data_IF_651855989886
#
_entry.id   IF_651855989886
#
_cell.length_a   1.000
_cell.length_b   1.000
_cell.length_c   1.000
_cell.angle_alpha   90.00
_cell.angle_beta   90.00
_cell.angle_gamma   90.00
#
_symmetry.space_group_name_H-M   'P 1'
#
loop_
_entity.id
_entity.type
_entity.pdbx_description
1 polymer ?
#
# COMPACT_ATOMS: atom_id res chain seq x y z
N UNK A 1 -29.41 -17.36 -18.82
CA UNK A 1 -29.23 -16.55 -20.00
C UNK A 1 -28.02 -16.12 -20.73
N UNK A 2 -28.57 -16.54 -21.86
CA UNK A 2 -27.35 -16.04 -23.20
C UNK A 2 -26.35 -15.38 -22.94
N UNK A 3 -24.65 -15.70 -22.70
CA UNK A 3 -23.64 -14.80 -22.25
C UNK A 3 -23.81 -13.96 -23.66
N UNK A 4 -23.92 -12.61 -22.81
CA UNK A 4 -24.44 -11.29 -24.47
C UNK A 4 -23.10 -11.16 -25.30
N UNK A 5 -21.79 -11.76 -24.41
CA UNK A 5 -20.18 -11.23 -24.92
C UNK A 5 -20.26 -12.15 -26.12
N UNK A 6 -20.82 -12.88 -26.51
CA UNK A 6 -20.68 -13.87 -27.89
C UNK A 6 -21.52 -12.29 -29.03
N UNK A 7 -22.58 -11.88 -28.94
CA UNK A 7 -23.26 -10.73 -29.48
C UNK A 7 -22.40 -9.70 -29.57
N UNK A 8 -22.03 -9.01 -28.13
CA UNK A 8 -20.64 -8.03 -28.42
C UNK A 8 -19.67 -8.28 -29.54
N UNK A 9 -19.03 -9.44 -29.41
CA UNK A 9 -17.88 -9.99 -29.93
C UNK A 9 -17.89 -9.91 -31.70
N UNK A 10 -19.05 -10.17 -31.94
CA UNK A 10 -19.52 -10.37 -33.39
C UNK A 10 -19.80 -8.70 -33.50
N UNK A 11 -20.70 -8.25 -32.76
CA UNK A 11 -21.07 -6.64 -33.23
C UNK A 11 -19.60 -5.87 -33.52
N UNK A 12 -18.30 -5.82 -32.59
CA UNK A 12 -17.75 -5.34 -32.71
C UNK A 12 -16.75 -6.19 -34.10
N UNK A 13 -16.44 -7.49 -34.74
CA UNK A 13 -15.46 -7.40 -35.28
C UNK A 13 -15.83 -6.84 -36.94
N UNK A 14 -17.88 -6.83 -36.73
CA UNK A 14 -18.35 -6.38 -37.88
C UNK A 14 -18.10 -4.77 -38.27
N UNK A 15 -18.31 -3.70 -37.27
CA UNK A 15 -18.22 -2.49 -37.26
C UNK A 15 -16.24 -2.31 -37.51
N UNK A 16 -15.63 -3.38 -36.91
CA UNK A 16 -14.21 -3.11 -37.26
C UNK A 16 -14.23 -3.26 -38.70
N UNK A 17 -14.53 -3.97 -39.41
CA UNK A 17 -14.14 -5.07 -40.94
C UNK A 17 -14.76 -3.08 -41.60
N UNK A 18 -16.04 -3.28 -41.72
CA UNK A 18 -16.63 -1.94 -42.28
C UNK A 18 -16.47 -0.99 -41.92
N UNK A 19 -15.85 -0.58 -41.34
CA UNK A 19 -14.56 0.88 -40.79
C UNK A 19 -13.54 0.82 -41.44
N UNK A 20 -13.01 -0.18 -41.99
CA UNK A 20 -11.64 -0.40 -42.58
C UNK A 20 -11.38 0.44 -43.99
N UNK A 21 -10.14 0.73 -43.85
CA UNK A 21 -10.08 1.15 -45.51
C UNK A 21 -10.15 0.16 -46.75
N UNK A 22 -9.85 -1.12 -46.48
CA UNK A 22 -10.33 -2.37 -47.03
C UNK A 22 -11.79 -2.40 -47.58
N UNK A 23 -12.75 -1.85 -46.65
CA UNK A 23 -14.04 -1.78 -46.53
C UNK A 23 -14.24 -0.66 -48.19
N UNK A 24 -13.31 0.72 -48.01
CA UNK A 24 -14.05 1.66 -48.32
C UNK A 24 -13.35 1.35 -49.82
N UNK A 25 -12.06 0.72 -50.18
CA UNK A 25 -12.44 0.23 -51.74
C UNK A 25 -12.97 -1.01 -52.36
N UNK A 26 -13.59 -1.99 -51.52
CA UNK A 26 -14.54 -2.54 -51.73
C UNK A 26 -15.59 -1.64 -52.27
N UNK A 27 -16.32 -1.31 -51.71
CA UNK A 27 -17.56 -0.31 -51.51
C UNK A 27 -16.99 0.76 -52.94
N UNK A 28 -16.23 1.01 -53.02
CA UNK A 28 -15.53 2.13 -54.32
C UNK A 28 -15.80 1.17 -55.71
N UNK A 29 -15.03 0.17 -55.76
CA UNK A 29 -15.18 -0.90 -56.68
C UNK A 29 -16.26 -0.96 -57.07
N UNK A 30 -17.21 -1.79 -55.96
CA UNK A 30 -18.86 -1.77 -55.64
C UNK A 30 -19.32 -1.03 -56.60
N UNK A 31 -19.66 0.58 -56.30
CA UNK A 31 -20.29 1.56 -57.04
C UNK A 31 -19.81 1.80 -58.33
N UNK A 32 -18.72 1.81 -58.38
CA UNK A 32 -18.16 1.68 -59.64
C UNK A 32 -18.71 0.82 -60.77
N UNK A 33 -18.61 -0.16 -60.26
CA UNK A 33 -19.26 -1.57 -61.07
C UNK A 33 -20.85 -1.31 -61.92
N UNK A 34 -21.16 -0.83 -60.14
CA UNK A 34 -22.75 -0.62 -60.45
C UNK A 34 -22.81 0.66 -61.79
N UNK A 35 -22.72 2.03 -61.72
CA UNK A 35 -22.53 2.72 -62.20
C UNK A 35 -21.94 1.96 -63.99
N UNK A 36 -20.94 1.67 -64.05
CA UNK A 36 -20.85 0.84 -65.36
C UNK A 36 -21.69 0.10 -65.85
N UNK A 37 -22.67 -0.99 -65.21
CA UNK A 37 -23.31 -1.65 -65.55
C UNK A 37 -24.37 -1.11 -65.79
N UNK A 38 -24.73 0.26 -65.72
CA UNK A 38 -25.76 1.23 -65.92
C UNK A 38 -25.20 1.72 -67.56
N UNK A 39 -24.34 2.18 -67.67
CA UNK A 39 -23.51 2.67 -68.37
C UNK A 39 -23.65 2.00 -70.14
N UNK A 40 -23.61 0.95 -69.61
CA UNK A 40 -23.22 -0.53 -70.53
C UNK A 40 -25.01 -0.62 -71.32
N UNK A 41 -26.20 -0.20 -70.69
CA UNK A 41 -27.60 -0.71 -70.65
C UNK A 41 -27.94 -2.08 -70.11
N UNK A 42 -26.70 -2.72 -69.55
CA UNK A 42 -27.05 -4.28 -69.35
C UNK A 42 -28.59 -3.71 -67.78
N UNK A 43 -28.55 -2.59 -67.14
CA UNK A 43 -29.35 -2.67 -66.64
C UNK A 43 -30.04 -1.12 -66.37
N UNK A 44 -31.30 -0.51 -66.21
CA UNK A 44 -31.77 0.38 -66.33
C UNK A 44 -31.19 1.47 -65.05
N UNK A 45 -31.21 2.48 -65.45
CA UNK A 45 -30.62 3.52 -64.70
C UNK A 45 -31.60 3.59 -63.41
N UNK A 46 -32.38 4.16 -63.55
CA UNK A 46 -33.37 3.96 -62.42
C UNK A 46 -33.42 2.95 -61.13
N UNK A 47 -33.80 1.58 -61.94
CA UNK A 47 -33.74 0.55 -61.37
C UNK A 47 -32.22 0.23 -60.50
N UNK A 48 -31.08 0.26 -61.17
CA UNK A 48 -29.85 0.45 -60.36
C UNK A 48 -29.61 1.39 -59.03
N UNK A 49 -30.36 2.72 -59.70
CA UNK A 49 -30.44 4.03 -58.09
C UNK A 49 -30.98 3.46 -57.39
N UNK A 50 -32.01 2.64 -57.52
CA UNK A 50 -33.34 2.35 -56.50
C UNK A 50 -32.42 0.97 -55.28
N UNK A 51 -32.23 0.30 -55.88
CA UNK A 51 -31.14 -0.78 -55.78
C UNK A 51 -30.18 -0.57 -55.11
N UNK A 52 -29.28 0.34 -55.49
CA UNK A 52 -27.59 0.69 -55.23
C UNK A 52 -28.13 1.50 -53.15
N UNK A 53 -28.90 2.89 -53.54
CA UNK A 53 -29.54 3.46 -52.74
C UNK A 53 -30.35 2.36 -51.03
N UNK A 54 -31.05 1.50 -51.86
CA UNK A 54 -31.56 0.62 -50.37
C UNK A 54 -30.85 -0.51 -49.88
N UNK A 55 -29.93 -0.77 -50.85
CA UNK A 55 -28.51 -1.75 -50.36
C UNK A 55 -27.68 -0.97 -49.70
N UNK A 56 -27.51 0.53 -49.64
CA UNK A 56 -26.13 1.75 -48.81
C UNK A 56 -27.06 1.82 -47.85
N UNK A 57 -28.09 1.77 -48.15
CA UNK A 57 -29.04 2.68 -47.07
C UNK A 57 -29.57 1.98 -45.39
N UNK A 58 -29.36 0.11 -45.86
CA UNK A 58 -29.33 -1.34 -45.29
C UNK A 58 -28.02 -1.32 -44.24
N UNK A 59 -27.24 -1.14 -45.45
CA UNK A 59 -25.42 -1.28 -44.26
C UNK A 59 -26.01 -0.19 -43.77
N UNK A 60 -26.28 1.29 -44.11
CA UNK A 60 -26.24 2.52 -42.58
C UNK A 60 -26.87 2.13 -41.85
N UNK A 61 -27.53 1.67 -42.07
CA UNK A 61 -28.77 1.22 -40.55
C UNK A 61 -27.94 0.38 -39.99
N UNK A 62 -27.84 -0.78 -40.19
CA UNK A 62 -27.11 -1.93 -39.86
C UNK A 62 -25.70 -1.35 -39.02
N UNK A 63 -24.78 -0.75 -39.46
CA UNK A 63 -23.81 -0.29 -39.05
C UNK A 63 -23.94 0.70 -37.81
N UNK A 64 -25.51 1.42 -37.91
CA UNK A 64 -25.77 2.53 -36.96
C UNK A 64 -26.08 1.59 -35.26
N UNK A 65 -26.88 0.66 -36.02
CA UNK A 65 -27.53 -0.39 -34.41
C UNK A 65 -26.05 -1.06 -34.17
N UNK A 66 -24.97 -1.84 -35.00
CA UNK A 66 -23.66 -2.17 -34.06
C UNK A 66 -23.02 -1.07 -33.39
N UNK A 67 -22.99 0.64 -33.97
CA UNK A 67 -22.26 1.31 -32.75
C UNK A 67 -22.78 1.36 -31.90
N UNK A 68 -24.63 1.78 -31.79
CA UNK A 68 -24.50 1.71 -30.36
C UNK A 68 -25.04 0.84 -29.32
N UNK A 69 -25.17 -0.71 -30.20
CA UNK A 69 -24.90 -1.65 -29.27
C UNK A 69 -23.19 -1.54 -28.72
N UNK A 70 -22.43 -1.61 -29.48
CA UNK A 70 -20.86 -1.55 -28.44
C UNK A 70 -20.85 0.04 -27.49
N UNK A 71 -21.30 0.98 -28.17
CA UNK A 71 -21.54 1.97 -27.20
C UNK A 71 -22.19 1.85 -25.71
N UNK A 72 -23.83 0.95 -25.90
CA UNK A 72 -23.81 0.65 -24.46
C UNK A 72 -23.27 -0.47 -23.73
N UNK A 73 -22.86 -1.50 -24.86
CA UNK A 73 -21.89 -2.55 -24.22
C UNK A 73 -20.72 -1.42 -23.11
N UNK A 74 -20.03 -0.75 -23.92
CA UNK A 74 -19.04 -0.11 -22.96
C UNK A 74 -19.15 0.87 -22.14
N UNK A 75 -20.44 1.41 -22.13
CA UNK A 75 -21.15 1.91 -21.19
C UNK A 75 -21.87 1.40 -19.64
N UNK A 76 -22.06 0.08 -20.02
CA UNK A 76 -22.21 -0.92 -18.72
C UNK A 76 -20.73 -1.50 -18.31
N UNK A 77 -19.68 -1.58 -19.20
CA UNK A 77 -18.65 -2.00 -18.47
C UNK A 77 -18.02 -0.63 -18.25
N UNK A 78 -17.72 0.48 -18.05
CA UNK A 78 -17.54 1.81 -17.80
C UNK A 78 -18.35 1.82 -16.32
N UNK A 79 -19.55 1.51 -16.04
CA UNK A 79 -20.16 1.60 -15.24
C UNK A 79 -19.94 0.10 -14.00
N UNK A 80 -19.40 -0.90 -14.41
CA UNK A 80 -18.86 -1.92 -13.48
C UNK A 80 -17.49 -1.50 -13.13
N UNK A 81 -16.35 -0.79 -14.35
CA UNK A 81 -15.21 -0.42 -13.57
C UNK A 81 -15.49 0.78 -12.93
N UNK A 82 -16.52 1.50 -12.86
CA UNK A 82 -16.70 2.70 -11.88
C UNK A 82 -16.82 2.00 -10.33
N UNK A 83 -17.67 0.76 -9.93
CA UNK A 83 -17.93 0.44 -8.92
C UNK A 83 -16.99 -0.37 -8.33
N UNK A 84 -16.09 -0.72 -9.13
CA UNK A 84 -14.64 -1.06 -9.10
C UNK A 84 -13.68 -0.15 -8.46
N UNK A 85 -13.67 0.62 -8.70
CA UNK A 85 -12.83 2.18 -8.80
C UNK A 85 -13.61 2.36 -7.60
N UNK A 86 -14.62 2.32 -6.82
CA UNK A 86 -15.42 2.97 -5.64
C UNK A 86 -14.96 1.99 -4.86
N UNK A 87 -15.12 0.35 -4.84
CA UNK A 87 -14.26 -0.49 -3.92
C UNK A 87 -13.17 -0.55 -3.48
N UNK A 88 -12.47 -0.21 -4.24
CA UNK A 88 -10.57 -0.08 -4.22
C UNK A 88 -10.25 1.04 -3.36
N UNK A 89 -11.49 2.57 -3.74
CA UNK A 89 -11.33 3.72 -2.75
C UNK A 89 -11.39 3.59 -1.27
N UNK A 90 -12.74 2.34 -1.11
CA UNK A 90 -12.66 2.03 0.56
C UNK A 90 -12.19 1.30 1.08
N UNK A 91 -11.64 0.31 0.33
CA UNK A 91 -10.21 -0.64 0.76
C UNK A 91 -8.90 0.58 0.91
N UNK A 92 -8.68 1.38 0.57
CA UNK A 92 -7.68 2.62 0.64
C UNK A 92 -7.92 3.45 1.92
N UNK A 93 -9.22 3.61 1.91
CA UNK A 93 -9.77 4.06 3.53
C UNK A 93 -9.31 3.13 4.45
N UNK A 94 -9.58 2.19 4.55
CA UNK A 94 -9.73 1.56 5.58
C UNK A 94 -7.58 1.00 6.19
N UNK A 95 -6.80 0.97 5.09
CA UNK A 95 -5.33 1.04 4.98
C UNK A 95 -4.86 2.44 5.65
N UNK A 96 -5.44 3.46 5.20
CA UNK A 96 -4.92 4.62 6.10
C UNK A 96 -5.66 4.85 7.44
N UNK A 97 -6.95 4.40 8.02
CA UNK A 97 -7.34 4.15 9.20
C UNK A 97 -6.06 3.17 9.56
N UNK A 98 -5.72 2.10 8.90
CA UNK A 98 -4.77 0.97 9.89
C UNK A 98 -3.37 1.66 10.38
N UNK A 99 -2.92 1.93 9.06
CA UNK A 99 -1.92 3.27 9.20
C UNK A 99 -1.79 4.41 10.18
N UNK A 100 -2.97 5.00 10.65
CA UNK A 100 -3.17 6.02 11.50
C UNK A 100 -2.82 4.84 12.97
N UNK A 101 -3.84 3.38 13.13
CA UNK A 101 -3.30 3.13 14.43
C UNK A 101 -1.84 2.73 14.70
N UNK A 102 -1.52 1.93 13.74
CA UNK A 102 -0.49 1.30 13.39
C UNK A 102 0.99 3.03 13.86
N UNK A 103 0.61 4.23 13.56
CA UNK A 103 1.49 4.89 14.15
C UNK A 103 1.14 5.11 15.60
N UNK A 104 -0.07 5.20 15.78
CA UNK A 104 -0.25 5.56 17.23
C UNK A 104 0.49 4.45 18.22
N UNK A 105 0.19 2.96 17.96
CA UNK A 105 0.99 2.15 18.66
C UNK A 105 2.89 2.48 18.55
N UNK A 106 3.28 2.86 17.39
CA UNK A 106 4.45 3.17 17.35
C UNK A 106 4.91 4.25 18.32
N UNK A 107 4.10 5.11 18.41
CA UNK A 107 4.10 6.71 19.17
C UNK A 107 4.51 5.84 20.78
N UNK A 108 3.32 5.05 21.22
CA UNK A 108 2.84 4.47 22.62
C UNK A 108 4.45 3.55 22.87
N UNK A 109 4.59 2.88 22.43
CA UNK A 109 6.23 2.18 22.13
C UNK A 109 7.53 2.74 22.45
N UNK A 110 7.05 4.05 21.52
CA UNK A 110 8.60 4.58 21.81
C UNK A 110 8.34 5.92 23.19
N UNK A 111 7.31 6.19 23.53
CA UNK A 111 7.50 6.26 24.57
C UNK A 111 7.89 5.57 25.89
N UNK A 112 7.10 4.23 25.75
CA UNK A 112 7.23 3.12 27.10
C UNK A 112 8.89 2.89 26.81
N UNK A 113 9.12 2.48 25.69
CA UNK A 113 11.22 2.56 25.57
C UNK A 113 11.69 3.98 26.25
N UNK A 114 11.66 5.12 26.02
CA UNK A 114 11.80 5.90 26.98
C UNK A 114 11.92 5.89 27.90
N UNK A 115 10.88 5.93 28.68
CA UNK A 115 10.39 5.49 30.65
C UNK A 115 11.47 4.58 30.42
N UNK A 116 11.20 3.18 30.40
CA UNK A 116 12.23 2.23 30.44
C UNK A 116 13.86 2.80 30.83
N UNK A 117 14.23 3.04 29.81
CA UNK A 117 15.40 3.91 29.52
C UNK A 117 15.75 4.52 30.75
N UNK A 118 14.74 5.62 31.39
CA UNK A 118 15.01 6.46 32.11
C UNK A 118 15.22 5.93 33.68
N UNK A 119 14.68 4.61 33.90
CA UNK A 119 14.32 4.05 34.85
C UNK A 119 15.13 3.31 35.33
N UNK A 120 16.20 2.77 33.85
CA UNK A 120 17.43 1.78 34.08
C UNK A 120 18.65 2.85 34.17
N UNK A 121 18.59 4.37 34.17
CA UNK A 121 19.57 4.87 34.55
C UNK A 121 19.11 5.48 35.42
N UNK A 122 18.36 5.79 36.41
CA UNK A 122 17.76 6.01 37.74
C UNK A 122 18.39 4.88 38.47
N UNK A 123 18.29 3.84 38.42
CA UNK A 123 18.15 2.54 39.29
C UNK A 123 19.94 2.25 39.09
N UNK A 124 20.66 2.76 38.27
CA UNK A 124 21.96 2.37 38.30
C UNK A 124 22.51 3.55 39.08
N UNK A 125 22.36 4.93 39.11
CA UNK A 125 22.83 6.40 39.76
C UNK A 125 22.46 5.35 41.27
N UNK A 126 21.23 5.09 41.57
CA UNK A 126 20.70 4.88 43.12
C UNK A 126 21.47 3.54 43.36
N UNK A 127 21.99 2.22 42.62
CA UNK A 127 22.92 1.58 42.80
C UNK A 127 24.07 1.90 43.77
N UNK A 128 24.72 2.70 42.42
CA UNK A 128 25.98 3.56 42.64
C UNK A 128 26.54 4.09 43.83
N UNK A 129 25.07 4.97 44.44
CA UNK A 129 25.32 5.71 45.22
C UNK A 129 25.44 4.97 46.56
N UNK A 130 24.96 3.63 46.75
CA UNK A 130 24.59 2.89 47.77
C UNK A 130 25.70 2.42 47.80
N UNK A 131 26.49 1.69 47.04
CA UNK A 131 27.89 1.24 47.06
C UNK A 131 29.08 2.14 47.49
N UNK A 132 28.33 3.67 46.88
CA UNK A 132 29.62 4.10 47.64
C UNK A 132 29.64 4.65 49.14
N UNK A 133 28.41 5.11 49.28
CA UNK A 133 27.58 5.06 51.13
C UNK A 133 28.24 3.79 51.79
N UNK A 134 28.22 2.40 51.21
CA UNK A 134 28.86 1.08 51.89
C UNK A 134 30.01 1.14 52.03
N UNK A 135 31.04 1.73 51.26
CA UNK A 135 32.32 1.98 50.80
C UNK A 135 33.03 2.57 52.15
N UNK A 136 32.31 3.83 51.90
CA UNK A 136 32.46 4.62 53.04
C UNK A 136 32.55 4.34 54.71
N UNK A 137 31.16 3.81 54.91
CA UNK A 137 31.47 3.27 56.51
C UNK A 137 32.17 1.98 56.48
N UNK A 138 32.50 0.78 55.54
CA UNK A 138 33.62 0.14 55.56
C UNK A 138 34.80 0.43 55.53
N UNK A 139 34.99 1.70 55.23
CA UNK A 139 36.53 2.84 55.80
C UNK A 139 36.21 2.96 57.12
N UNK A 140 35.33 3.39 57.30
CA UNK A 140 35.37 4.31 58.96
C UNK A 140 35.48 3.32 59.56
N UNK A 141 34.72 1.96 59.72
CA UNK A 141 35.07 0.56 60.64
C UNK A 141 36.52 0.15 60.73
N UNK A 142 36.72 0.29 59.32
CA UNK A 142 38.34 -0.15 59.76
C UNK A 142 39.25 0.51 60.06
N UNK A 143 39.15 2.45 60.02
CA UNK A 143 40.00 3.01 60.73
C UNK A 143 39.67 2.84 62.47
N UNK A 144 38.17 2.79 62.47
CA UNK A 144 38.57 2.89 64.18
C UNK A 144 38.79 1.26 64.92
N UNK A 145 38.52 0.30 64.16
CA UNK A 145 39.22 -0.89 64.27
C UNK A 145 40.82 -0.65 64.38
N UNK A 146 41.12 -0.07 63.55
CA UNK A 146 42.72 0.29 63.85
C UNK A 146 42.87 1.16 64.66
N UNK A 147 42.36 1.91 65.42
CA UNK A 147 42.37 2.80 66.50
C UNK A 147 42.24 1.83 67.89
N UNK A 148 41.18 0.61 67.77
CA UNK A 148 40.86 -0.06 69.11
C UNK A 148 42.01 -0.79 68.71
N UNK A 149 43.16 -1.43 68.27
CA UNK A 149 43.95 -1.97 68.03
C UNK A 149 45.29 -1.49 68.55
N UNK A 150 45.51 -0.23 68.02
CA UNK A 150 46.37 0.65 68.47
C UNK A 150 46.06 0.70 70.23
N UNK A 151 44.90 1.48 70.36
CA UNK A 151 44.85 1.62 71.97
C UNK A 151 44.72 0.55 72.74
N UNK A 152 43.90 -1.03 72.32
CA UNK A 152 44.64 -1.98 73.37
C UNK A 152 46.09 -2.47 73.61
N UNK A 153 47.15 -1.99 72.41
CA UNK A 153 48.62 -2.37 72.30
C UNK A 153 49.22 -1.25 73.56
N UNK A 154 48.51 0.51 73.63
CA UNK A 154 48.99 1.10 74.48
C UNK A 154 48.40 0.93 76.35
N UNK A 155 47.18 -0.27 75.89
CA UNK A 155 47.00 -0.55 77.47
C UNK A 155 47.79 -1.71 77.60
N UNK A 156 47.97 -2.71 77.12
CA UNK A 156 49.04 -3.71 77.28
C UNK A 156 50.51 -3.41 78.02
N UNK A 157 51.24 -2.01 77.16
CA UNK A 157 52.10 -1.33 77.45
C UNK A 157 52.14 -0.41 78.87
N UNK A 158 51.08 -0.50 79.32
CA UNK A 158 50.75 0.32 80.78
C UNK A 158 50.54 -0.42 81.50
N UNK A 159 49.77 -1.77 81.45
CA UNK A 159 49.56 -2.41 82.75
C UNK A 159 50.22 -3.85 83.31
N UNK A 160 52.01 -3.46 82.99
CA UNK A 160 53.06 -3.93 83.46
C UNK A 160 53.49 -2.88 84.52
N UNK A 161 53.08 -3.15 86.39
CA UNK A 161 53.83 -2.47 86.63
C UNK A 161 55.43 -2.84 87.11
N UNK A 162 56.21 -1.94 87.37
CA UNK A 162 57.58 -2.53 87.74
C UNK A 162 57.27 -3.05 88.76
N UNK A 163 57.94 -5.01 89.32
CA UNK A 163 58.17 -5.68 90.51
C UNK A 163 59.01 -4.77 91.39
N UNK A 164 58.98 -4.27 92.40
CA UNK A 164 59.95 -4.19 93.44
C UNK A 164 60.47 -5.39 93.78
N UNK A 165 61.33 -5.65 95.08
CA UNK A 165 62.99 -5.86 94.37
C UNK A 165 62.91 -7.36 95.21
N UNK A 166 64.38 -7.38 94.48
CA UNK A 166 65.37 -8.71 95.59
C UNK A 166 66.52 -8.18 95.47
N UNK A 167 66.72 -8.26 96.75
CA UNK A 167 67.93 -8.04 97.45
C UNK A 167 69.33 -7.84 96.11
#
# INVERSE_FOLDING_TARGET
>A
MKDPYHIWKTAIGITRWIGSPASIIIHTVLFVACFIAAAEELIPFDSMLLILTTVVSLEAIYLAIFIQMTINYTTQELKEVGEDIEELQEDIGEIQEDMGELQEDVEEISEDVEEMTEEEESDEAAEEARKAEQRKTLADIQTDLRKLMQDITKLQKNGVPPTPPRQ
#
